data_IF_481441157563
#
_entry.id   IF_481441157563
#
_cell.length_a   1.000
_cell.length_b   1.000
_cell.length_c   1.000
_cell.angle_alpha   90.00
_cell.angle_beta   90.00
_cell.angle_gamma   90.00
#
_symmetry.space_group_name_H-M   'P 1'
#
loop_
_entity.id
_entity.type
_entity.pdbx_description
1 polymer ?
#
# COMPACT_ATOMS: atom_id res chain seq x y z
N UNK A 1 -22.31 29.32 -38.03
CA UNK A 1 -21.15 28.34 -37.00
C UNK A 1 -21.21 27.17 -37.51
N UNK A 2 -21.15 26.61 -38.33
CA UNK A 2 -21.02 25.26 -38.39
C UNK A 2 -19.75 23.83 -37.76
N UNK A 3 -18.70 24.41 -37.75
CA UNK A 3 -18.35 23.50 -36.89
C UNK A 3 -18.09 22.92 -35.59
N UNK A 4 -18.94 23.49 -34.87
CA UNK A 4 -19.76 23.08 -33.32
C UNK A 4 -20.46 21.88 -33.55
N UNK A 5 -21.45 21.88 -34.79
CA UNK A 5 -22.25 20.68 -34.52
C UNK A 5 -21.52 18.96 -35.03
N UNK A 6 -19.94 19.21 -34.94
CA UNK A 6 -19.42 17.58 -35.63
C UNK A 6 -18.16 17.69 -34.00
N UNK A 7 -18.71 18.53 -33.11
CA UNK A 7 -17.70 18.69 -31.98
C UNK A 7 -18.42 18.00 -30.75
N UNK A 8 -18.18 16.73 -30.64
CA UNK A 8 -18.60 15.17 -28.97
C UNK A 8 -18.25 16.27 -27.81
N UNK A 9 -17.40 16.85 -27.52
CA UNK A 9 -17.01 18.01 -26.09
C UNK A 9 -17.73 18.81 -26.31
N UNK A 10 -18.42 19.08 -24.79
CA UNK A 10 -19.15 19.87 -24.64
C UNK A 10 -18.40 21.20 -23.95
N UNK A 11 -17.61 20.83 -23.55
CA UNK A 11 -16.69 22.07 -22.60
C UNK A 11 -15.82 22.54 -23.73
N UNK A 12 -15.52 22.26 -24.83
CA UNK A 12 -15.05 22.84 -25.95
C UNK A 12 -15.83 24.00 -26.75
N UNK A 13 -17.23 23.29 -26.93
CA UNK A 13 -18.35 23.73 -27.75
C UNK A 13 -18.90 25.27 -26.62
N UNK A 14 -18.77 25.13 -25.60
CA UNK A 14 -19.28 25.89 -24.48
C UNK A 14 -17.99 27.04 -24.45
N UNK A 15 -16.67 26.44 -24.81
CA UNK A 15 -15.46 27.43 -24.58
C UNK A 15 -15.72 28.40 -26.33
N UNK A 16 -15.87 27.48 -27.16
CA UNK A 16 -15.81 28.41 -28.49
C UNK A 16 -17.21 29.55 -28.17
N UNK A 17 -18.36 28.88 -28.41
CA UNK A 17 -19.21 30.12 -27.75
C UNK A 17 -19.48 30.68 -27.40
N UNK A 18 -18.73 30.76 -26.44
CA UNK A 18 -18.41 31.88 -25.12
C UNK A 18 -17.23 33.20 -25.82
N UNK A 19 -16.26 32.61 -26.64
CA UNK A 19 -15.37 33.46 -27.12
C UNK A 19 -15.26 34.03 -28.28
N UNK A 20 -16.42 33.76 -29.12
CA UNK A 20 -16.51 33.77 -30.48
C UNK A 20 -17.32 35.18 -31.58
N UNK A 21 -17.38 35.87 -30.90
CA UNK A 21 -17.61 37.29 -31.24
C UNK A 21 -16.69 38.08 -32.56
N UNK A 22 -15.31 37.50 -32.29
CA UNK A 22 -14.46 38.30 -33.26
C UNK A 22 -13.48 37.21 -33.84
N UNK A 23 -13.52 36.06 -33.32
CA UNK A 23 -12.64 35.09 -34.10
C UNK A 23 -12.37 34.71 -35.36
N UNK A 24 -11.60 34.68 -36.18
CA UNK A 24 -11.33 34.11 -37.68
C UNK A 24 -11.98 32.36 -37.17
N UNK A 25 -12.13 32.01 -38.24
CA UNK A 25 -12.61 30.22 -38.40
C UNK A 25 -10.74 29.54 -38.38
N UNK A 26 -10.39 30.31 -38.89
CA UNK A 26 -8.73 29.50 -38.44
C UNK A 26 -8.36 29.51 -37.28
N UNK A 27 -8.76 30.24 -36.19
CA UNK A 27 -8.65 30.72 -34.83
C UNK A 27 -9.27 29.54 -34.41
N UNK A 28 -10.91 29.88 -34.43
CA UNK A 28 -11.52 28.24 -34.09
C UNK A 28 -10.64 26.81 -34.19
N UNK A 29 -10.44 26.58 -36.06
CA UNK A 29 -10.05 25.07 -36.00
C UNK A 29 -8.47 25.09 -35.33
N UNK A 30 -8.08 26.12 -35.08
CA UNK A 30 -6.50 26.17 -34.56
C UNK A 30 -6.71 25.72 -32.94
N UNK A 31 -7.69 25.50 -31.98
CA UNK A 31 -8.02 25.73 -30.84
C UNK A 31 -8.79 24.13 -30.92
N UNK A 32 -9.14 23.65 -31.64
CA UNK A 32 -10.00 22.75 -31.78
C UNK A 32 -8.88 21.32 -31.96
N UNK A 33 -8.48 21.98 -33.17
CA UNK A 33 -6.40 20.74 -32.85
C UNK A 33 -5.77 20.77 -31.36
N UNK A 34 -5.24 22.08 -30.91
CA UNK A 34 -4.74 22.36 -29.80
C UNK A 34 -5.47 21.51 -28.36
N UNK A 35 -7.04 21.69 -28.18
CA UNK A 35 -7.69 20.90 -27.31
C UNK A 35 -7.10 19.32 -27.75
N UNK A 36 -7.68 18.72 -28.58
CA UNK A 36 -7.41 17.45 -28.75
C UNK A 36 -5.86 16.91 -29.04
N UNK A 37 -5.23 17.48 -29.01
CA UNK A 37 -3.39 17.36 -28.94
C UNK A 37 -3.26 16.99 -27.37
N UNK A 38 -4.11 17.98 -26.76
CA UNK A 38 -3.80 18.41 -24.95
C UNK A 38 -4.34 17.53 -24.38
N UNK A 39 -5.27 16.80 -25.03
CA UNK A 39 -6.81 15.63 -24.30
C UNK A 39 -5.14 14.24 -23.89
N UNK A 40 -4.97 14.05 -24.96
CA UNK A 40 -3.60 12.96 -24.46
C UNK A 40 -2.63 13.25 -23.82
N UNK A 41 -2.60 14.58 -24.10
CA UNK A 41 -1.17 14.92 -22.24
C UNK A 41 -1.84 14.69 -21.35
N UNK A 42 -2.62 15.18 -20.99
CA UNK A 42 -3.55 15.82 -20.38
C UNK A 42 -3.46 14.32 -19.53
N UNK A 43 -4.27 13.81 -20.22
CA UNK A 43 -4.23 12.14 -19.45
C UNK A 43 -3.05 11.62 -19.22
N UNK A 44 -2.04 11.03 -20.02
CA UNK A 44 -0.88 10.79 -19.30
C UNK A 44 0.00 11.73 -18.78
N UNK A 45 -0.25 12.96 -18.64
CA UNK A 45 -0.17 13.39 -17.08
C UNK A 45 -0.81 13.36 -15.72
N UNK A 46 -1.97 12.95 -15.88
CA UNK A 46 -2.82 12.60 -14.67
C UNK A 46 -2.37 11.00 -14.26
N UNK A 47 -2.27 10.19 -15.55
CA UNK A 47 -2.05 8.69 -15.25
C UNK A 47 -0.13 8.74 -14.37
N UNK A 48 0.52 9.98 -13.97
CA UNK A 48 1.29 9.97 -13.33
C UNK A 48 1.49 10.14 -12.42
N UNK A 49 0.73 9.37 -11.50
CA UNK A 49 0.58 10.20 -9.81
C UNK A 49 1.84 9.74 -8.93
N UNK A 50 2.73 9.06 -9.59
CA UNK A 50 3.85 8.52 -8.99
C UNK A 50 5.20 9.38 -8.56
N UNK A 51 5.04 10.94 -9.43
CA UNK A 51 6.62 11.87 -10.06
C UNK A 51 6.56 12.59 -9.03
N UNK A 52 4.85 13.31 -9.11
CA UNK A 52 5.02 14.69 -8.64
C UNK A 52 4.40 14.29 -7.15
N UNK A 53 3.81 13.27 -6.51
CA UNK A 53 4.15 13.03 -5.10
C UNK A 53 5.44 12.62 -4.57
N UNK A 54 6.52 12.88 -5.19
CA UNK A 54 7.58 12.18 -4.49
C UNK A 54 8.33 12.49 -2.89
N UNK A 55 7.34 13.69 -2.82
CA UNK A 55 7.54 14.77 -1.19
C UNK A 55 6.69 13.85 -0.52
N UNK A 56 5.40 13.41 -1.10
CA UNK A 56 4.32 13.21 -0.22
C UNK A 56 4.61 11.58 0.05
N UNK A 57 5.13 10.85 -0.56
CA UNK A 57 5.24 9.29 -0.42
C UNK A 57 6.36 9.06 0.38
N UNK A 58 7.87 10.01 0.56
CA UNK A 58 8.91 10.60 1.42
C UNK A 58 7.97 10.82 2.24
N UNK A 59 7.14 10.74 3.15
CA UNK A 59 6.43 11.17 4.70
C UNK A 59 6.11 10.47 4.69
N UNK A 60 5.14 9.29 3.48
CA UNK A 60 4.06 8.69 4.38
C UNK A 60 5.14 7.09 4.79
N UNK A 61 6.21 7.23 4.04
CA UNK A 61 7.35 5.95 3.78
C UNK A 61 8.08 6.15 5.45
N UNK A 62 8.39 7.54 5.65
CA UNK A 62 8.94 7.88 7.45
C UNK A 62 8.37 7.70 8.27
N UNK A 63 7.19 7.71 7.94
CA UNK A 63 6.17 7.29 9.49
C UNK A 63 5.91 5.63 9.27
N UNK A 64 5.91 4.87 8.48
CA UNK A 64 5.90 3.62 8.23
C UNK A 64 7.28 2.79 8.95
N UNK A 65 8.51 3.78 8.48
CA UNK A 65 9.46 3.09 9.03
C UNK A 65 9.84 3.57 10.44
N UNK A 66 9.65 4.45 10.96
CA UNK A 66 9.50 5.11 12.36
C UNK A 66 8.43 3.99 13.27
N UNK A 67 7.11 3.47 12.48
CA UNK A 67 6.73 2.66 13.42
C UNK A 67 7.27 1.38 13.62
N UNK A 68 8.15 1.13 12.12
CA UNK A 68 8.79 -0.52 12.40
C UNK A 68 10.59 -0.24 13.41
N UNK A 69 10.98 1.07 13.24
CA UNK A 69 12.33 1.10 13.67
C UNK A 69 12.57 0.54 15.49
N UNK A 70 11.41 1.19 15.59
CA UNK A 70 11.02 0.81 17.62
C UNK A 70 10.75 -0.55 17.60
N UNK A 71 10.49 -1.47 16.51
CA UNK A 71 10.48 -2.90 16.73
C UNK A 71 11.63 -3.88 16.11
N UNK A 72 12.83 -3.38 15.96
CA UNK A 72 13.80 -4.11 15.79
C UNK A 72 14.65 -4.26 16.60
N UNK A 73 14.79 -4.01 18.10
CA UNK A 73 15.22 -4.33 19.15
C UNK A 73 14.59 -5.55 19.94
N UNK A 74 15.02 -6.13 20.11
CA UNK A 74 14.27 -7.24 21.34
C UNK A 74 13.20 -8.14 20.17
N UNK A 75 13.33 -8.85 18.92
CA UNK A 75 13.01 -10.05 18.70
C UNK A 75 13.50 -11.32 19.88
N UNK A 76 12.84 -11.81 20.56
CA UNK A 76 13.19 -12.30 22.06
C UNK A 76 12.90 -13.44 21.10
N UNK A 77 13.76 -14.64 20.13
CA UNK A 77 13.85 -15.66 19.63
C UNK A 77 12.71 -16.42 20.23
N UNK A 78 11.29 -16.88 19.57
CA UNK A 78 10.62 -17.42 19.37
C UNK A 78 10.34 -18.92 20.40
N UNK A 79 11.00 -18.52 21.76
CA UNK A 79 10.59 -19.87 22.82
C UNK A 79 9.44 -20.62 22.99
N UNK A 80 9.38 -21.77 21.99
CA UNK A 80 8.30 -22.81 21.63
C UNK A 80 7.17 -22.62 22.98
N UNK A 81 6.33 -22.42 23.22
CA UNK A 81 5.43 -22.11 24.30
C UNK A 81 5.21 -23.77 24.99
N UNK A 82 5.25 -24.36 23.90
CA UNK A 82 5.01 -25.76 24.22
C UNK A 82 5.89 -26.77 25.75
N UNK A 83 7.64 -26.29 25.35
CA UNK A 83 8.58 -26.83 25.75
C UNK A 83 9.34 -26.02 26.27
N UNK A 84 9.13 -24.24 26.28
CA UNK A 84 10.24 -23.38 26.64
C UNK A 84 11.87 -23.19 25.70
N UNK A 85 11.89 -24.10 24.86
CA UNK A 85 13.03 -24.10 24.07
C UNK A 85 13.05 -24.09 22.54
N UNK A 86 14.10 -23.21 21.98
CA UNK A 86 13.92 -22.92 20.40
C UNK A 86 14.10 -23.84 19.78
N UNK A 87 13.38 -23.82 18.25
CA UNK A 87 13.62 -25.35 17.98
C UNK A 87 12.34 -24.54 16.27
N UNK A 88 12.29 -25.16 15.45
CA UNK A 88 11.29 -24.96 13.88
C UNK A 88 10.25 -25.55 14.84
N UNK A 89 8.74 -24.52 14.03
CA UNK A 89 7.57 -24.90 14.34
C UNK A 89 7.02 -26.02 14.04
N UNK A 90 7.01 -26.90 14.55
CA UNK A 90 6.04 -28.43 14.52
C UNK A 90 6.98 -29.25 14.36
N UNK A 91 8.52 -28.92 14.73
CA UNK A 91 9.73 -29.78 15.22
C UNK A 91 9.97 -29.89 16.79
N UNK A 92 9.16 -29.50 17.76
CA UNK A 92 9.06 -29.43 19.34
C UNK A 92 9.27 -30.86 19.43
N UNK A 93 10.80 -31.13 20.40
CA UNK A 93 11.25 -32.47 20.71
C UNK A 93 10.41 -33.09 22.01
N UNK A 94 9.24 -31.93 22.71
CA UNK A 94 8.08 -32.58 23.73
C UNK A 94 7.56 -32.67 23.41
N UNK A 95 6.28 -32.38 21.90
CA UNK A 95 5.36 -32.90 21.43
C UNK A 95 4.58 -33.61 22.22
N UNK A 96 5.36 -35.21 21.60
CA UNK A 96 4.61 -36.34 21.93
C UNK A 96 5.05 -36.42 23.69
N UNK A 97 5.83 -36.13 24.37
CA UNK A 97 6.20 -36.22 26.00
C UNK A 97 4.92 -35.38 26.65
N UNK A 98 4.96 -36.50 27.78
CA UNK A 98 4.44 -36.13 28.75
C UNK A 98 4.83 -36.29 30.05
N UNK A 99 4.76 -35.02 30.69
CA UNK A 99 5.77 -34.53 32.43
C UNK A 99 5.45 -35.53 33.06
N UNK A 100 6.00 -36.13 33.77
CA UNK A 100 5.83 -37.12 34.79
C UNK A 100 5.99 -36.23 36.14
N UNK A 101 6.37 -34.71 36.21
CA UNK A 101 6.05 -33.96 37.29
C UNK A 101 4.67 -33.26 37.44
N UNK A 102 4.33 -32.95 35.62
CA UNK A 102 3.02 -31.79 36.33
C UNK A 102 1.99 -32.70 35.53
N UNK A 103 2.32 -33.82 34.95
CA UNK A 103 1.13 -34.57 34.22
C UNK A 103 0.74 -33.94 32.84
N UNK A 104 1.13 -32.89 32.18
CA UNK A 104 1.11 -32.20 31.24
C UNK A 104 1.65 -32.63 30.05
N UNK A 105 1.09 -32.80 28.78
CA UNK A 105 1.54 -33.01 27.47
C UNK A 105 2.57 -32.15 26.81
N UNK A 106 3.53 -32.08 26.26
CA UNK A 106 3.96 -30.81 25.35
C UNK A 106 5.13 -30.27 25.78
N UNK A 107 5.75 -31.13 27.34
CA UNK A 107 7.07 -30.60 27.91
C UNK A 107 7.57 -31.67 28.82
N UNK A 108 8.62 -31.14 29.64
CA UNK A 108 9.34 -32.03 30.70
C UNK A 108 9.46 -31.78 31.95
N UNK A 109 9.82 -32.37 32.49
CA UNK A 109 9.90 -31.91 34.19
C UNK A 109 10.79 -30.95 34.70
N UNK A 110 12.43 -30.84 33.41
CA UNK A 110 13.12 -29.63 33.53
C UNK A 110 13.05 -28.31 32.87
N UNK A 111 11.62 -28.56 31.99
CA UNK A 111 11.48 -27.74 31.19
C UNK A 111 11.53 -26.42 31.73
N UNK A 112 11.75 -24.85 31.20
CA UNK A 112 11.32 -23.69 32.38
C UNK A 112 10.15 -23.36 32.65
N UNK A 113 9.10 -24.32 31.61
CA UNK A 113 7.47 -24.02 31.20
C UNK A 113 6.91 -24.61 31.96
N UNK A 114 7.24 -25.74 32.67
CA UNK A 114 6.88 -26.95 34.17
C UNK A 114 7.05 -26.06 35.23
N UNK A 115 5.38 -26.04 35.84
CA UNK A 115 5.46 -25.53 36.99
C UNK A 115 4.58 -26.93 38.02
N UNK A 116 6.03 -27.18 38.20
CA UNK A 116 5.71 -28.50 39.64
C UNK A 116 4.74 -28.12 40.56
N UNK A 117 3.22 -28.38 40.85
CA UNK A 117 2.58 -28.20 41.85
C UNK A 117 3.30 -29.43 42.54
N UNK A 118 4.00 -28.68 43.44
CA UNK A 118 4.24 -29.30 45.25
C UNK A 118 3.12 -29.36 45.69
N UNK A 119 1.87 -30.63 45.87
CA UNK A 119 1.04 -30.92 46.54
C UNK A 119 1.48 -32.16 47.19
#
# INVERSE_FOLDING_TARGET
MVILMGVRDEELVQKLLTNDTTRSLQDIVNTCRVYEATRSITSAIRALPSQVNAVSAYKKNKQKHQSSVLQQSLTPVATCRNCGREHDKGKCPAADKTCSNCGRRGRWQRSPVCQANNA
#
